data_IF_761507214698
#
_entry.id   IF_761507214698
#
_cell.length_a   1.000
_cell.length_b   1.000
_cell.length_c   1.000
_cell.angle_alpha   90.00
_cell.angle_beta   90.00
_cell.angle_gamma   90.00
#
_symmetry.space_group_name_H-M   'P 1'
#
loop_
_entity.id
_entity.type
_entity.pdbx_description
1 polymer ?
#
# COMPACT_ATOMS: atom_id res chain seq x y z
N UNK A 1 8.81 -18.74 19.86
CA UNK A 1 8.23 -17.94 18.93
C UNK A 1 8.60 -18.63 17.74
N UNK A 2 8.02 -18.80 16.59
CA UNK A 2 7.67 -19.59 15.53
C UNK A 2 8.37 -18.84 14.64
N UNK A 3 9.78 -19.36 14.09
CA UNK A 3 10.48 -18.39 13.04
C UNK A 3 9.68 -18.65 11.60
N UNK A 4 8.74 -19.58 11.59
CA UNK A 4 8.50 -20.03 10.69
C UNK A 4 7.17 -19.06 10.27
N UNK A 5 6.29 -17.99 11.09
CA UNK A 5 5.42 -17.91 10.97
C UNK A 5 5.45 -16.45 10.18
N UNK A 6 6.26 -15.80 10.55
CA UNK A 6 6.72 -14.74 9.25
C UNK A 6 7.00 -14.51 7.80
N UNK A 7 8.00 -15.56 7.81
CA UNK A 7 8.39 -16.13 6.31
C UNK A 7 6.93 -16.33 5.28
N UNK A 8 5.91 -17.14 5.63
CA UNK A 8 4.88 -17.33 5.51
C UNK A 8 3.89 -16.56 4.44
N UNK A 9 4.20 -15.20 5.49
CA UNK A 9 3.49 -13.64 5.21
C UNK A 9 4.50 -12.62 4.67
N UNK A 10 6.05 -12.98 4.11
CA UNK A 10 6.70 -12.33 3.25
C UNK A 10 6.86 -12.91 1.89
N UNK A 11 6.02 -14.52 1.87
CA UNK A 11 6.54 -15.05 0.85
C UNK A 11 5.26 -14.81 -0.43
N UNK A 12 3.82 -14.43 0.27
CA UNK A 12 2.51 -13.99 0.30
C UNK A 12 2.14 -12.95 -1.15
N UNK A 13 3.47 -11.74 -1.56
CA UNK A 13 3.01 -10.82 -2.04
C UNK A 13 4.10 -10.24 -2.81
N UNK A 14 5.14 -10.88 -3.66
CA UNK A 14 6.03 -10.94 -4.38
C UNK A 14 5.93 -10.48 -5.51
N UNK A 15 4.43 -10.17 -5.88
CA UNK A 15 4.53 -10.24 -7.48
C UNK A 15 3.55 -8.72 -7.39
N UNK A 16 3.79 -8.27 -8.97
CA UNK A 16 3.38 -6.79 -8.98
C UNK A 16 2.25 -6.35 -8.65
N UNK A 17 1.30 -7.22 -9.34
CA UNK A 17 -0.07 -7.32 -8.77
C UNK A 17 -0.52 -7.33 -7.48
N UNK A 18 0.19 -7.80 -6.57
CA UNK A 18 -0.12 -7.55 -5.11
C UNK A 18 0.25 -6.51 -4.38
N UNK A 19 1.34 -5.84 -5.22
CA UNK A 19 1.77 -4.44 -4.37
C UNK A 19 0.44 -3.45 -5.14
N UNK A 20 -0.33 -3.57 -5.90
CA UNK A 20 -0.96 -2.83 -6.40
C UNK A 20 -2.02 -3.14 -5.99
N UNK A 21 -2.50 -4.43 -5.66
CA UNK A 21 -3.90 -4.81 -4.36
C UNK A 21 -3.44 -4.52 -3.04
N UNK A 22 -2.42 -4.42 -2.25
CA UNK A 22 -2.20 -3.55 -1.38
C UNK A 22 -2.13 -2.46 -1.36
N UNK A 23 -1.59 -1.49 -2.11
CA UNK A 23 -1.43 -0.37 -2.95
C UNK A 23 -3.77 0.18 -2.38
N UNK A 24 -3.95 -0.49 -3.13
CA UNK A 24 -5.96 -0.54 -3.72
C UNK A 24 -6.31 -0.58 -1.94
N UNK A 25 -6.00 -1.42 -1.27
CA UNK A 25 -6.25 -1.91 0.36
C UNK A 25 -6.49 -0.88 1.04
N UNK A 26 -4.87 -0.41 1.05
CA UNK A 26 -4.92 0.93 1.94
C UNK A 26 -5.47 2.06 1.45
N UNK A 27 -5.22 2.56 -0.18
CA UNK A 27 -6.49 3.63 -0.07
C UNK A 27 -7.93 3.88 -0.33
N UNK A 28 -8.72 2.43 -0.11
CA UNK A 28 -9.92 2.17 0.34
C UNK A 28 -10.19 2.11 2.03
N UNK A 29 -8.98 2.05 2.57
CA UNK A 29 -9.41 2.05 4.27
C UNK A 29 -9.19 3.90 4.11
N UNK A 30 -7.98 4.80 3.96
CA UNK A 30 -8.03 5.98 3.74
C UNK A 30 -9.58 6.61 3.73
N UNK A 31 -9.55 6.24 2.58
CA UNK A 31 -11.12 7.10 1.87
C UNK A 31 -12.01 6.70 3.26
N UNK A 32 -12.51 4.70 3.82
CA UNK A 32 -12.98 5.28 4.88
C UNK A 32 -12.80 5.87 5.94
N UNK A 33 -11.71 6.07 6.77
CA UNK A 33 -11.44 6.61 7.36
C UNK A 33 -11.65 8.39 7.31
N UNK A 34 -11.44 9.01 6.25
CA UNK A 34 -11.90 9.85 5.73
C UNK A 34 -13.39 10.20 6.23
N UNK A 35 -14.03 9.53 5.82
CA UNK A 35 -15.58 9.59 5.58
C UNK A 35 -15.88 9.35 7.24
N UNK A 36 -15.44 8.76 7.98
CA UNK A 36 -15.32 8.44 9.63
C UNK A 36 -15.13 9.84 9.94
N UNK A 37 -13.89 10.72 9.86
CA UNK A 37 -13.34 11.77 10.04
C UNK A 37 -14.40 12.67 9.96
N UNK A 38 -14.88 12.93 8.92
CA UNK A 38 -15.95 13.85 8.20
C UNK A 38 -17.69 13.66 9.25
N UNK A 39 -18.06 12.61 8.54
CA UNK A 39 -19.13 11.87 10.13
C UNK A 39 -18.76 12.75 11.78
N UNK A 40 -17.65 12.09 12.40
CA UNK A 40 -17.24 12.89 13.60
C UNK A 40 -17.14 14.51 13.32
N UNK A 41 -16.76 15.04 12.89
CA UNK A 41 -16.90 16.84 12.81
C UNK A 41 -18.45 16.85 12.76
N UNK A 42 -19.26 16.58 11.58
CA UNK A 42 -20.60 16.98 11.56
C UNK A 42 -21.36 16.38 13.59
N UNK A 43 -20.89 15.80 13.88
CA UNK A 43 -21.25 15.46 14.77
C UNK A 43 -20.85 16.31 16.39
N UNK A 44 -19.63 17.06 16.29
CA UNK A 44 -19.04 17.82 17.13
C UNK A 44 -18.10 16.85 17.77
N UNK A 45 -17.64 15.91 17.54
CA UNK A 45 -16.15 14.69 17.99
C UNK A 45 -15.49 14.92 17.66
N UNK A 46 -14.75 15.91 18.06
CA UNK A 46 -12.97 16.29 17.62
C UNK A 46 -12.25 15.56 17.67
N UNK A 47 -12.18 15.15 19.07
CA UNK A 47 -11.40 13.70 19.42
C UNK A 47 -11.88 12.21 17.97
N UNK A 48 -12.58 12.16 17.81
CA UNK A 48 -12.59 10.82 16.71
C UNK A 48 -12.39 11.62 15.64
N UNK A 49 -12.51 13.14 15.12
CA UNK A 49 -12.15 13.26 14.05
C UNK A 49 -10.50 13.22 13.25
N UNK A 50 -10.04 13.98 14.87
CA UNK A 50 -8.53 13.87 14.60
C UNK A 50 -7.86 12.07 14.72
N UNK A 51 -8.75 11.62 15.54
CA UNK A 51 -8.19 9.93 15.70
C UNK A 51 -8.62 9.46 14.09
N UNK A 52 -9.76 9.46 13.56
CA UNK A 52 -9.90 9.38 12.20
C UNK A 52 -9.00 9.81 11.12
N UNK A 53 -8.93 11.12 11.13
CA UNK A 53 -8.08 11.86 10.06
C UNK A 53 -6.41 11.06 10.12
N UNK A 54 -6.20 11.26 11.40
CA UNK A 54 -4.54 9.86 11.10
C UNK A 54 -4.51 8.98 11.22
N UNK A 55 -5.46 8.08 11.21
CA UNK A 55 -5.57 6.40 10.72
C UNK A 55 -5.58 6.63 9.22
N UNK A 56 -6.32 7.56 8.60
CA UNK A 56 -6.38 7.90 6.98
C UNK A 56 -5.56 8.34 6.36
N UNK A 57 -4.57 9.25 6.91
CA UNK A 57 -3.41 9.56 6.20
C UNK A 57 -2.24 8.42 6.31
N UNK A 58 -2.12 7.48 7.40
CA UNK A 58 -1.67 6.27 8.08
C UNK A 58 -1.66 5.55 6.20
N UNK A 59 -3.16 5.47 6.26
CA UNK A 59 -3.43 4.37 5.07
C UNK A 59 -2.57 4.72 3.75
N UNK A 60 -3.06 6.20 3.86
CA UNK A 60 -2.23 7.19 2.11
C UNK A 60 -0.93 6.81 2.03
N UNK A 61 0.00 6.81 3.50
CA UNK A 61 1.27 6.80 3.10
C UNK A 61 2.18 5.30 2.79
N UNK A 62 0.77 4.08 3.60
CA UNK A 62 1.56 2.60 3.11
C UNK A 62 0.63 2.68 1.20
N UNK A 63 -0.50 2.85 1.23
CA UNK A 63 -1.18 2.91 -0.06
C UNK A 63 -0.07 3.27 -1.25
N UNK A 64 0.79 4.85 -1.15
CA UNK A 64 1.54 5.23 -2.16
C UNK A 64 3.02 4.31 -2.03
N UNK A 65 3.13 4.14 -0.57
CA UNK A 65 4.66 3.17 -0.81
C UNK A 65 4.45 1.55 -1.79
N UNK A 66 3.00 0.95 -1.54
CA UNK A 66 3.31 -0.03 -1.92
C UNK A 66 2.92 0.58 -3.99
N UNK A 67 2.27 1.22 -4.05
CA UNK A 67 2.13 1.97 -5.79
C UNK A 67 3.43 2.35 -5.91
N UNK A 68 4.47 2.84 -5.46
CA UNK A 68 6.13 3.22 -5.50
C UNK A 68 6.75 1.38 -5.56
N UNK A 69 6.60 0.91 -4.98
CA UNK A 69 7.21 -0.76 -5.05
C UNK A 69 6.59 -0.94 -6.33
N UNK A 70 5.79 -1.06 -6.88
CA UNK A 70 5.22 -1.81 -7.97
C UNK A 70 5.53 -0.69 -9.43
N UNK A 71 5.85 0.55 -9.02
CA UNK A 71 6.31 1.46 -10.29
C UNK A 71 8.22 1.10 -10.72
N UNK A 72 8.58 0.97 -9.21
CA UNK A 72 10.28 0.02 -9.21
C UNK A 72 10.30 -1.28 -9.79
N UNK A 73 9.47 -2.16 -9.36
CA UNK A 73 9.47 -3.00 -9.93
C UNK A 73 9.37 -3.66 -11.57
N UNK A 74 8.52 -2.58 -12.02
CA UNK A 74 8.09 -2.79 -13.68
C UNK A 74 8.88 -1.88 -14.17
N UNK A 75 9.72 -0.86 -13.59
CA UNK A 75 11.35 -0.17 -14.44
C UNK A 75 11.64 -1.28 -14.21
N UNK A 76 12.46 -1.88 -13.01
CA UNK A 76 13.30 -2.95 -13.17
C UNK A 76 13.09 -3.86 -13.63
N UNK A 77 12.18 -4.55 -14.40
CA UNK A 77 11.82 -5.79 -15.92
C UNK A 77 11.98 -5.21 -17.13
N UNK A 78 11.99 -3.60 -17.04
CA UNK A 78 11.76 -3.05 -18.52
C UNK A 78 13.75 -3.03 -18.96
N UNK A 79 14.35 -2.79 -18.09
CA UNK A 79 15.89 -2.69 -18.03
C UNK A 79 16.28 -4.17 -18.43
N UNK A 80 15.71 -5.00 -17.89
CA UNK A 80 16.59 -6.73 -18.01
C UNK A 80 15.87 -7.30 -19.47
N UNK A 81 14.94 -7.06 -20.24
CA UNK A 81 14.67 -7.61 -21.11
C UNK A 81 15.63 -6.88 -22.34
N UNK A 82 16.39 -5.93 -21.97
CA UNK A 82 17.26 -5.13 -23.18
C UNK A 82 18.63 -6.00 -23.47
N UNK A 83 18.76 -6.56 -22.85
CA UNK A 83 20.57 -7.04 -22.12
C UNK A 83 20.74 -8.71 -23.44
N UNK A 84 19.47 -9.10 -23.77
CA UNK A 84 19.39 -10.43 -24.53
C UNK A 84 19.30 -10.06 -26.00
N UNK A 85 19.80 -9.48 -26.25
CA UNK A 85 19.60 -8.90 -27.85
C UNK A 85 21.00 -8.84 -28.22
N UNK A 86 22.20 -9.12 -27.74
CA UNK A 86 23.70 -8.84 -28.66
C UNK A 86 24.51 -10.08 -28.70
N UNK A 87 23.80 -11.23 -28.46
CA UNK A 87 25.02 -12.25 -29.20
C UNK A 87 24.65 -12.11 -30.37
N UNK A 88 25.54 -12.15 -31.41
CA UNK A 88 25.58 -12.16 -32.33
C UNK A 88 26.98 -11.64 -32.92
#
# INVERSE_FOLDING_TARGET
MNTADTTILEEEFETLGDHHRMAAHHFAAAAKFHLLAATADDDGDDEACERNAHKAYRHQLNAVQYAEIAVMDSESLEDEDTLEISAD
#
